data_IF_379436438640
#
_entry.id   IF_379436438640
#
_cell.length_a   1.000
_cell.length_b   1.000
_cell.length_c   1.000
_cell.angle_alpha   90.00
_cell.angle_beta   90.00
_cell.angle_gamma   90.00
#
_symmetry.space_group_name_H-M   'P 1'
#
loop_
_entity.id
_entity.type
_entity.pdbx_description
1 polymer ?
#
# COMPACT_ATOMS: atom_id res chain seq x y z
N UNK A 1 23.49 28.95 -6.89
CA UNK A 1 22.79 27.21 -6.87
C UNK A 1 21.57 27.36 -6.67
N UNK A 2 20.98 27.25 -8.24
CA UNK A 2 19.27 27.14 -8.72
C UNK A 2 19.14 26.39 -9.36
N UNK A 3 19.42 25.78 -9.81
CA UNK A 3 19.33 24.65 -11.06
C UNK A 3 18.86 22.95 -10.25
N UNK A 4 19.53 22.84 -9.55
CA UNK A 4 19.27 21.01 -8.39
C UNK A 4 18.09 20.88 -8.74
N UNK A 5 17.18 22.25 -7.84
CA UNK A 5 15.52 21.92 -7.94
C UNK A 5 14.55 21.53 -9.18
N UNK A 6 15.48 22.23 -9.95
CA UNK A 6 14.40 21.82 -11.43
C UNK A 6 13.97 20.29 -11.76
N UNK A 7 15.70 20.09 -11.16
CA UNK A 7 15.40 18.27 -11.95
C UNK A 7 15.30 17.26 -10.75
N UNK A 8 14.80 17.79 -9.70
CA UNK A 8 14.49 16.68 -8.84
C UNK A 8 12.68 16.95 -9.05
N UNK A 9 12.30 18.47 -8.80
CA UNK A 9 10.76 17.97 -9.27
C UNK A 9 10.18 17.57 -10.70
N UNK A 10 11.28 17.52 -11.87
CA UNK A 10 10.87 16.28 -13.20
C UNK A 10 10.82 15.26 -12.63
N UNK A 11 12.22 14.54 -11.68
CA UNK A 11 12.05 13.36 -11.45
C UNK A 11 11.03 12.99 -10.40
N UNK A 12 10.77 13.44 -9.60
CA UNK A 12 9.35 13.50 -8.57
C UNK A 12 8.54 13.33 -9.48
N UNK A 13 7.86 14.11 -10.89
CA UNK A 13 6.65 13.79 -11.34
C UNK A 13 6.75 13.10 -12.06
N UNK A 14 7.86 12.57 -12.83
CA UNK A 14 8.12 10.90 -13.72
C UNK A 14 8.17 9.94 -12.84
N UNK A 15 8.61 10.05 -11.74
CA UNK A 15 8.60 9.06 -10.61
C UNK A 15 6.60 8.67 -10.31
N UNK A 16 6.14 9.83 -9.43
CA UNK A 16 4.63 9.70 -9.72
C UNK A 16 3.79 9.37 -10.64
N UNK A 17 4.31 9.94 -12.23
CA UNK A 17 3.51 9.62 -13.30
C UNK A 17 4.02 7.72 -13.26
N UNK A 18 5.01 7.48 -13.36
CA UNK A 18 5.42 6.41 -13.55
C UNK A 18 4.68 5.39 -12.47
N UNK A 19 4.22 5.77 -11.37
CA UNK A 19 3.54 4.83 -10.09
C UNK A 19 2.04 4.93 -10.62
N UNK A 20 1.33 6.21 -11.23
CA UNK A 20 0.19 6.17 -11.31
C UNK A 20 -0.40 5.09 -12.82
N UNK A 21 0.61 5.15 -13.64
CA UNK A 21 0.69 4.06 -14.57
C UNK A 21 0.59 2.95 -14.11
N UNK A 22 1.13 2.46 -12.68
CA UNK A 22 1.10 1.32 -12.54
C UNK A 22 0.01 0.73 -11.56
N UNK A 23 -0.80 1.83 -11.52
CA UNK A 23 -2.15 1.51 -10.31
C UNK A 23 -3.10 0.40 -10.67
N UNK A 24 -3.43 0.13 -12.71
CA UNK A 24 -4.18 -0.92 -12.38
C UNK A 24 -3.40 -1.98 -12.13
N UNK A 25 -2.60 -2.25 -12.40
CA UNK A 25 -1.46 -3.52 -11.97
C UNK A 25 -1.30 -3.98 -10.36
N UNK A 26 -1.28 -2.39 -9.60
CA UNK A 26 -1.67 -2.84 -8.60
C UNK A 26 -2.53 -3.05 -7.85
N UNK A 27 -3.58 -2.47 -7.87
CA UNK A 27 -5.16 -2.88 -8.02
C UNK A 27 -5.59 -5.02 -8.79
N UNK A 28 -4.34 -4.71 -9.43
CA UNK A 28 -5.05 -6.24 -10.06
C UNK A 28 -4.38 -7.14 -9.04
N UNK A 29 -3.45 -6.96 -8.11
CA UNK A 29 -2.27 -7.43 -7.25
C UNK A 29 -3.55 -7.86 -6.16
N UNK A 30 -3.90 -6.77 -5.96
CA UNK A 30 -4.85 -6.57 -4.34
C UNK A 30 -5.85 -7.17 -4.96
N UNK A 31 -6.75 -7.00 -6.17
CA UNK A 31 -7.59 -8.10 -6.60
C UNK A 31 -7.48 -9.52 -6.62
N UNK A 32 -6.76 -10.01 -6.69
CA UNK A 32 -5.74 -12.00 -6.80
C UNK A 32 -5.69 -11.97 -5.59
N UNK A 33 -4.71 -11.38 -4.58
CA UNK A 33 -4.77 -11.59 -3.21
C UNK A 33 -5.88 -11.44 -2.54
N UNK A 34 -6.97 -10.77 -2.82
CA UNK A 34 -8.64 -10.90 -1.96
C UNK A 34 -9.31 -11.86 -2.77
N UNK A 35 -8.81 -12.94 -3.68
CA UNK A 35 -9.56 -14.14 -3.88
C UNK A 35 -8.93 -15.24 -3.69
N UNK A 36 -7.52 -15.29 -3.69
CA UNK A 36 -6.63 -16.31 -3.28
C UNK A 36 -6.67 -17.28 -2.03
N UNK A 37 -6.71 -18.08 -1.87
CA UNK A 37 -7.45 -18.98 -0.82
C UNK A 37 -6.39 -19.05 0.43
N UNK A 38 -4.97 -18.87 0.17
CA UNK A 38 -3.70 -18.63 0.81
C UNK A 38 -4.06 -17.59 1.79
N UNK A 39 -4.38 -16.55 1.33
CA UNK A 39 -4.74 -15.46 2.31
C UNK A 39 -5.49 -15.35 3.01
N UNK A 40 -4.85 -14.65 4.52
CA UNK A 40 -6.01 -15.18 5.55
C UNK A 40 -7.11 -14.02 5.67
N UNK A 41 -8.43 -14.63 6.36
CA UNK A 41 -9.33 -13.40 6.30
C UNK A 41 -9.57 -12.30 6.58
N UNK A 42 -8.20 -11.98 7.49
CA UNK A 42 -7.91 -10.70 8.01
C UNK A 42 -7.62 -9.79 7.06
N UNK A 43 -6.49 -10.61 6.39
CA UNK A 43 -5.59 -10.15 5.03
C UNK A 43 -6.48 -9.47 4.09
N UNK A 44 -7.82 -10.49 3.85
CA UNK A 44 -8.65 -10.44 2.98
C UNK A 44 -9.79 -8.77 3.09
N UNK A 45 -10.11 -8.99 4.35
CA UNK A 45 -10.45 -7.79 5.12
C UNK A 45 -9.89 -6.51 4.56
N UNK A 46 -8.86 -6.32 4.86
CA UNK A 46 -7.96 -5.47 4.67
C UNK A 46 -7.60 -4.99 3.02
N UNK A 47 -7.43 -5.79 2.39
CA UNK A 47 -7.06 -5.87 1.12
C UNK A 47 -8.73 -4.93 0.21
N UNK A 48 -10.10 -5.63 0.95
CA UNK A 48 -11.29 -4.90 0.40
C UNK A 48 -11.31 -3.58 0.97
N UNK A 49 -10.71 -3.47 2.10
CA UNK A 49 -10.82 -1.79 2.45
C UNK A 49 -10.04 -1.01 1.35
N UNK A 50 -8.83 -1.11 1.13
CA UNK A 50 -8.01 -0.79 0.30
C UNK A 50 -8.41 -0.20 -1.03
N UNK A 51 -9.38 -1.59 -1.57
CA UNK A 51 -9.81 -1.85 -2.93
C UNK A 51 -11.16 -0.76 -2.75
N UNK A 52 -11.74 -0.74 -2.17
CA UNK A 52 -12.72 0.33 -1.56
C UNK A 52 -12.41 1.38 -1.39
N UNK A 53 -11.79 2.16 -0.81
CA UNK A 53 -10.44 3.61 -0.65
C UNK A 53 -10.63 3.80 -2.31
N UNK A 54 -9.78 2.87 -3.11
CA UNK A 54 -9.53 3.38 -4.24
C UNK A 54 -10.36 3.39 -5.35
N UNK A 55 -11.17 2.43 -5.07
CA UNK A 55 -12.77 2.58 -6.24
C UNK A 55 -13.87 3.46 -5.88
N UNK A 56 -14.05 3.98 -4.51
CA UNK A 56 -15.00 5.01 -4.51
C UNK A 56 -14.26 6.37 -4.27
N UNK A 57 -14.53 7.36 -5.30
CA UNK A 57 -13.99 8.62 -5.09
C UNK A 57 -15.11 9.25 -4.32
N UNK A 58 -14.47 9.65 -2.47
CA UNK A 58 -14.66 10.20 -1.72
C UNK A 58 -15.57 10.08 -0.80
N UNK A 59 -16.75 9.28 -1.32
CA UNK A 59 -17.79 9.08 -0.24
C UNK A 59 -18.22 7.96 0.80
N UNK A 60 -17.06 6.66 0.90
CA UNK A 60 -17.39 5.35 1.66
C UNK A 60 -17.12 5.48 3.40
N UNK A 61 -16.76 6.66 3.78
CA UNK A 61 -16.64 7.16 5.08
C UNK A 61 -17.38 8.23 5.52
N UNK A 62 -19.08 8.15 5.41
CA UNK A 62 -19.40 8.44 6.52
C UNK A 62 -19.33 8.23 7.78
N UNK A 63 -19.04 9.27 8.61
CA UNK A 63 -19.00 9.51 10.10
C UNK A 63 -18.41 8.40 10.71
N UNK A 64 -17.89 7.65 10.63
CA UNK A 64 -16.78 6.52 11.34
C UNK A 64 -15.52 6.89 11.86
N UNK A 65 -15.26 7.21 10.81
CA UNK A 65 -13.92 8.11 11.05
C UNK A 65 -13.41 9.57 11.52
N UNK A 66 -14.51 10.16 11.69
CA UNK A 66 -14.57 11.39 11.90
C UNK A 66 -14.35 11.34 13.60
N UNK A 67 -14.51 10.52 14.27
CA UNK A 67 -13.90 9.52 15.85
C UNK A 67 -12.80 9.81 16.15
N UNK A 68 -11.65 9.40 15.24
CA UNK A 68 -10.23 9.21 15.73
C UNK A 68 -8.79 9.69 15.11
N UNK A 69 -9.48 10.88 14.19
CA UNK A 69 -8.42 11.51 14.51
C UNK A 69 -6.99 12.03 12.70
N UNK A 70 -7.43 12.94 12.02
CA UNK A 70 -6.77 12.78 10.13
C UNK A 70 -5.86 12.55 10.09
N UNK A 71 -4.62 12.22 10.76
CA UNK A 71 -3.60 11.87 10.51
C UNK A 71 -3.71 10.31 10.31
N UNK A 72 -4.44 9.47 10.56
CA UNK A 72 -4.14 7.97 11.02
C UNK A 72 -4.23 7.29 9.99
N UNK A 73 -5.51 7.64 8.57
CA UNK A 73 -6.15 6.80 8.29
C UNK A 73 -5.11 6.07 7.07
N UNK A 74 -4.12 7.14 6.24
CA UNK A 74 -3.47 6.83 5.25
C UNK A 74 -2.18 6.12 5.56
N UNK A 75 -2.00 6.12 6.99
CA UNK A 75 -0.77 5.38 7.43
C UNK A 75 -1.20 3.91 8.16
N UNK A 76 -2.64 3.94 8.78
CA UNK A 76 -3.29 2.48 9.03
C UNK A 76 -3.58 1.94 7.32
N UNK A 77 -3.77 2.40 6.64
CA UNK A 77 -3.78 2.01 5.18
C UNK A 77 -2.66 1.63 4.63
N UNK A 78 -1.29 2.14 4.70
CA UNK A 78 -0.15 1.78 4.37
C UNK A 78 0.66 1.03 5.45
N UNK A 79 0.05 0.80 6.83
CA UNK A 79 0.83 -0.21 7.34
C UNK A 79 -0.63 -2.09 7.20
N UNK A 80 -1.41 -1.67 6.84
CA UNK A 80 -2.57 -2.81 6.45
C UNK A 80 -1.88 -3.41 5.08
N UNK A 81 -1.77 -2.40 4.32
CA UNK A 81 -0.80 -2.68 2.76
C UNK A 81 0.62 -3.45 3.33
N UNK A 82 1.51 -2.66 4.26
CA UNK A 82 3.00 -3.66 4.39
C UNK A 82 2.35 -4.87 5.05
N UNK A 83 1.31 -4.77 5.84
CA UNK A 83 1.50 -6.43 6.53
C UNK A 83 1.04 -7.16 5.77
N UNK A 84 -0.16 -7.35 4.84
CA UNK A 84 -0.47 -7.81 3.76
C UNK A 84 0.60 -8.24 3.02
N UNK A 85 1.44 -7.50 2.33
CA UNK A 85 2.54 -7.60 1.47
C UNK A 85 3.51 -8.98 1.84
N UNK A 86 3.78 -8.65 3.24
CA UNK A 86 4.63 -9.42 3.73
C UNK A 86 4.15 -10.93 4.72
N UNK A 87 2.92 -10.95 4.42
CA UNK A 87 2.12 -12.03 4.95
C UNK A 87 2.36 -13.38 3.84
N UNK A 88 1.58 -12.37 2.73
CA UNK A 88 1.30 -12.85 1.16
C UNK A 88 2.95 -13.81 0.91
N UNK A 89 4.00 -12.77 1.07
CA UNK A 89 5.18 -13.43 0.93
C UNK A 89 5.84 -13.25 -0.67
N UNK A 90 6.75 -13.42 -0.49
CA UNK A 90 7.58 -12.63 -2.14
C UNK A 90 7.30 -13.44 -3.09
N UNK A 91 6.76 -14.75 -2.85
CA UNK A 91 6.18 -15.69 -4.14
C UNK A 91 4.90 -15.41 -4.64
N UNK A 92 4.17 -15.34 -3.60
CA UNK A 92 2.63 -15.02 -3.89
C UNK A 92 2.35 -13.30 -4.58
N UNK A 93 3.23 -12.57 -4.00
CA UNK A 93 3.46 -11.12 -4.80
C UNK A 93 4.10 -11.27 -6.29
N UNK A 94 4.95 -12.50 -6.23
CA UNK A 94 5.65 -11.94 -7.54
C UNK A 94 4.64 -13.05 -8.44
N UNK A 95 3.72 -13.87 -8.23
CA UNK A 95 3.23 -15.10 -9.08
C UNK A 95 1.80 -14.18 -9.15
N UNK A 96 1.63 -13.43 -8.50
CA UNK A 96 -0.14 -12.33 -8.65
C UNK A 96 0.47 -11.01 -9.49
N UNK A 97 1.68 -10.66 -9.18
CA UNK A 97 2.09 -8.86 -10.08
C UNK A 97 2.16 -9.36 -11.79
N UNK A 98 1.42 -8.38 -12.25
CA UNK A 98 1.42 -8.45 -13.53
C UNK A 98 2.51 -7.00 -14.27
N UNK A 99 2.67 -6.05 -13.44
CA UNK A 99 3.14 -5.12 -14.02
C UNK A 99 4.96 -5.08 -13.72
N UNK A 100 5.74 -3.81 -14.08
CA UNK A 100 6.75 -3.98 -14.10
C UNK A 100 7.36 -4.05 -12.74
N UNK A 101 8.48 -5.23 -12.99
CA UNK A 101 9.55 -5.96 -11.69
C UNK A 101 9.80 -4.76 -10.76
N UNK A 102 10.53 -3.38 -11.53
CA UNK A 102 10.76 -2.69 -10.15
C UNK A 102 9.74 -1.16 -10.05
N UNK A 103 8.38 -1.67 -10.59
CA UNK A 103 7.29 -0.98 -9.90
C UNK A 103 6.86 -1.59 -8.51
N UNK A 104 7.01 -3.20 -8.38
CA UNK A 104 6.67 -3.95 -7.31
C UNK A 104 7.48 -3.88 -6.41
N UNK A 105 9.05 -3.66 -6.50
CA UNK A 105 10.33 -3.09 -5.49
C UNK A 105 9.97 -1.98 -5.37
N UNK A 106 9.60 -1.11 -6.09
CA UNK A 106 9.40 0.45 -5.62
C UNK A 106 8.36 0.71 -4.57
N UNK A 107 7.34 -0.34 -4.71
CA UNK A 107 6.42 -0.18 -3.91
C UNK A 107 6.57 -0.79 -2.58
N UNK A 108 7.65 -1.65 -2.48
CA UNK A 108 8.10 -2.48 -1.22
C UNK A 108 8.81 -1.73 -0.63
N UNK A 109 10.09 -0.77 -1.22
CA UNK A 109 11.07 -0.37 -0.78
C UNK A 109 10.05 0.74 -0.16
N UNK A 110 9.12 1.77 -0.61
CA UNK A 110 8.53 2.64 0.08
C UNK A 110 7.50 2.42 1.11
N UNK A 111 6.92 1.36 1.15
CA UNK A 111 6.39 0.59 2.27
C UNK A 111 6.78 0.14 3.60
N UNK A 112 8.09 -0.31 3.35
CA UNK A 112 8.80 -0.39 4.13
C UNK A 112 9.47 1.28 5.02
N UNK A 113 9.51 2.16 4.15
CA UNK A 113 10.20 3.21 4.45
C UNK A 113 9.05 3.91 5.68
N UNK A 114 7.71 3.62 5.44
CA UNK A 114 6.47 4.14 5.56
C UNK A 114 6.53 2.97 7.01
N UNK A 115 6.65 2.03 6.89
CA UNK A 115 6.57 0.75 8.32
C UNK A 115 8.23 1.52 9.23
N UNK A 116 9.41 2.20 8.84
CA UNK A 116 10.48 2.46 9.72
C UNK A 116 10.33 3.55 10.40
N UNK A 117 9.18 4.45 9.79
CA UNK A 117 8.59 5.19 10.81
C UNK A 117 7.41 4.81 11.88
N UNK A 118 7.33 3.80 11.87
CA UNK A 118 6.27 3.24 12.95
C UNK A 118 7.25 2.99 14.11
N UNK A 119 6.61 3.56 15.37
CA UNK A 119 7.07 2.94 16.65
C UNK A 119 6.90 1.57 16.86
N UNK A 120 8.37 0.97 17.72
CA UNK A 120 8.32 -0.17 18.08
C UNK A 120 7.07 -1.08 18.37
N UNK A 121 6.21 -0.47 18.98
CA UNK A 121 4.40 -0.78 19.41
C UNK A 121 4.42 -1.54 18.05
N UNK A 122 3.63 -1.00 17.40
CA UNK A 122 3.35 -1.15 15.96
C UNK A 122 3.50 -2.16 15.02
N UNK A 123 5.17 -2.10 15.12
CA UNK A 123 6.04 -3.47 14.48
C UNK A 123 5.60 -4.49 14.97
N UNK A 124 5.15 -4.73 16.49
CA UNK A 124 4.79 -6.34 16.94
C UNK A 124 3.41 -6.44 16.68
N UNK A 125 2.42 -5.37 16.17
CA UNK A 125 1.35 -6.14 15.89
C UNK A 125 1.27 -6.73 14.51
N UNK A 126 2.32 -5.97 13.70
CA UNK A 126 2.39 -6.17 12.19
C UNK A 126 2.82 -7.74 12.15
N UNK A 127 3.75 -8.43 13.23
CA UNK A 127 4.83 -9.27 13.34
C UNK A 127 4.06 -10.19 13.93
N UNK A 128 2.97 -10.05 14.29
CA UNK A 128 2.69 -10.42 16.05
C UNK A 128 0.96 -11.05 16.18
N UNK A 129 0.28 -10.90 14.93
CA UNK A 129 -1.10 -11.23 15.15
C UNK A 129 -1.03 -12.59 14.27
N UNK A 130 -0.90 -13.80 15.80
CA UNK A 130 -1.15 -15.41 14.94
C UNK A 130 -2.77 -15.01 14.13
#
# INVERSE_FOLDING_TARGET
>A
MRRVSRRRRRQAKNAVVSLLRELPHFLGLLLRLFRDPRVSALDKALVGLVIGYIVTPIDLLPDFVYALGLVDDLYLLALALNRLLLRAGPDLLVEHWHGRPGALLALLDGLEEIGAILPRSIRRVLRGAV
#
